data_IF_177792990327
#
_entry.id   IF_177792990327
#
_cell.length_a   1.000
_cell.length_b   1.000
_cell.length_c   1.000
_cell.angle_alpha   90.00
_cell.angle_beta   90.00
_cell.angle_gamma   90.00
#
_symmetry.space_group_name_H-M   'P 1'
#
loop_
_entity.id
_entity.type
_entity.pdbx_description
1 polymer ?
#
# COMPACT_ATOMS: atom_id res chain seq x y z
N UNK A 1 15.30 14.89 4.53
CA UNK A 1 13.72 13.99 4.63
C UNK A 1 12.60 15.07 3.83
N UNK A 2 12.16 14.64 3.03
CA UNK A 2 10.88 15.03 2.41
C UNK A 2 11.11 16.67 1.86
N UNK A 3 11.83 17.19 1.55
CA UNK A 3 12.39 18.13 0.93
C UNK A 3 12.55 19.23 2.01
N UNK A 4 12.35 19.22 2.97
CA UNK A 4 12.50 20.16 4.21
C UNK A 4 11.26 20.44 5.03
N UNK A 5 10.05 19.60 4.19
CA UNK A 5 8.88 19.62 4.73
C UNK A 5 8.82 18.72 5.96
N UNK A 6 7.69 18.84 7.23
CA UNK A 6 7.60 18.30 8.55
C UNK A 6 6.31 17.21 8.51
N UNK A 7 5.41 17.30 7.73
CA UNK A 7 4.10 16.44 6.83
C UNK A 7 4.59 15.43 5.91
N UNK A 8 4.11 14.45 5.78
CA UNK A 8 4.40 13.33 4.42
C UNK A 8 2.87 12.78 4.78
N UNK A 9 2.21 12.19 3.13
CA UNK A 9 1.05 11.18 3.17
C UNK A 9 1.36 10.42 2.53
N UNK A 10 1.18 9.30 2.69
CA UNK A 10 1.61 8.25 1.04
C UNK A 10 -0.08 7.41 1.54
N UNK A 11 -0.16 6.64 0.16
CA UNK A 11 -1.07 5.42 0.69
C UNK A 11 -0.73 4.33 -0.26
N UNK A 12 -1.31 3.20 0.38
CA UNK A 12 -0.70 1.77 0.05
C UNK A 12 -2.31 0.69 0.13
N UNK A 13 -1.72 0.68 -1.20
CA UNK A 13 -3.41 -0.44 -1.87
C UNK A 13 -3.07 -1.62 -2.19
N UNK A 14 -3.73 -2.48 -2.21
CA UNK A 14 -3.41 -4.32 -2.19
C UNK A 14 -4.08 -4.73 -3.15
N UNK A 15 -3.68 -6.34 -3.64
CA UNK A 15 -4.31 -7.30 -4.69
C UNK A 15 -4.20 -7.06 -5.94
N UNK A 16 -3.83 -6.23 -6.32
CA UNK A 16 -3.61 -5.78 -8.03
C UNK A 16 -5.26 -5.83 -8.55
N UNK A 17 -6.28 -5.56 -8.52
CA UNK A 17 -7.54 -5.72 -8.74
C UNK A 17 -8.37 -4.49 -9.56
N UNK A 18 -9.08 -5.19 -10.40
CA UNK A 18 -9.63 -4.15 -11.38
C UNK A 18 -9.77 -2.87 -11.23
N UNK A 19 -10.79 -2.29 -9.86
CA UNK A 19 -10.48 -1.09 -9.37
C UNK A 19 -9.60 -0.29 -8.89
N UNK A 20 -8.20 -0.79 -9.24
CA UNK A 20 -7.33 0.14 -9.47
C UNK A 20 -7.33 1.27 -9.95
N UNK A 21 -7.68 0.61 -11.41
CA UNK A 21 -8.06 1.84 -12.19
C UNK A 21 -8.46 3.18 -12.14
N UNK A 22 -9.41 2.80 -11.62
CA UNK A 22 -10.03 4.17 -10.93
C UNK A 22 -9.73 4.63 -9.71
N UNK A 23 -9.23 4.36 -8.96
CA UNK A 23 -8.23 4.56 -7.80
C UNK A 23 -6.67 5.71 -8.03
N UNK A 24 -6.31 4.65 -9.14
CA UNK A 24 -4.92 5.57 -9.44
C UNK A 24 -5.21 6.37 -10.83
N UNK A 25 -6.55 6.60 -11.26
CA UNK A 25 -7.11 7.98 -12.08
C UNK A 25 -7.55 8.77 -11.01
N UNK A 26 -8.07 8.37 -10.17
CA UNK A 26 -8.32 9.75 -9.09
C UNK A 26 -7.18 10.17 -8.23
N UNK A 27 -6.62 9.12 -7.44
CA UNK A 27 -4.68 9.89 -6.92
C UNK A 27 -4.46 11.18 -8.61
N UNK A 28 -4.17 10.04 -9.56
CA UNK A 28 -3.21 11.13 -10.71
C UNK A 28 -4.08 12.51 -10.45
N UNK A 29 -5.20 12.81 -10.75
CA UNK A 29 -5.87 13.86 -10.65
C UNK A 29 -6.21 14.84 -9.19
N UNK A 30 -6.10 13.96 -7.94
CA UNK A 30 -5.75 15.00 -6.93
C UNK A 30 -4.15 15.16 -6.71
N UNK A 31 -3.17 15.19 -7.88
CA UNK A 31 -1.63 14.77 -7.88
C UNK A 31 -0.75 14.04 -6.42
N UNK A 32 -1.85 13.24 -6.12
CA UNK A 32 -0.83 12.56 -4.99
C UNK A 32 -0.21 10.76 -5.42
N UNK A 33 0.76 10.50 -4.95
CA UNK A 33 1.10 9.50 -5.03
C UNK A 33 0.48 7.75 -4.28
N UNK A 34 0.55 6.74 -4.72
CA UNK A 34 0.42 5.60 -4.20
C UNK A 34 1.55 4.24 -4.25
N UNK A 35 1.46 3.90 -3.44
CA UNK A 35 2.23 2.15 -3.73
C UNK A 35 1.44 1.17 -3.36
N UNK A 36 1.00 0.21 -4.61
CA UNK A 36 0.50 -0.79 -5.08
C UNK A 36 0.95 -2.11 -4.62
N UNK A 37 0.97 -2.61 -3.69
CA UNK A 37 1.08 -3.79 -3.89
C UNK A 37 0.11 -5.40 -4.18
N UNK A 38 1.37 -5.68 -4.78
CA UNK A 38 0.53 -6.66 -5.73
C UNK A 38 1.28 -8.33 -5.87
N UNK A 39 0.73 -9.32 -6.46
CA UNK A 39 0.26 -10.91 -6.18
C UNK A 39 0.86 -11.22 -7.74
N UNK A 40 2.03 -11.40 -8.25
CA UNK A 40 2.49 -11.49 -9.22
C UNK A 40 2.05 -13.02 -9.64
N UNK A 41 2.18 -14.00 -8.96
CA UNK A 41 1.49 -14.99 -9.72
C UNK A 41 -0.30 -15.50 -9.49
N UNK A 42 -0.82 -14.10 -9.13
CA UNK A 42 -2.31 -13.95 -9.37
C UNK A 42 -2.91 -13.18 -10.22
N UNK A 43 -1.67 -12.42 -11.02
CA UNK A 43 -2.07 -11.52 -11.77
C UNK A 43 -3.04 -12.04 -13.17
N UNK A 44 -4.11 -12.22 -13.00
CA UNK A 44 -5.16 -12.60 -14.36
C UNK A 44 -6.63 -12.35 -13.96
N UNK A 45 -6.93 -12.18 -14.69
CA UNK A 45 -8.63 -11.57 -14.84
C UNK A 45 -9.58 -12.73 -14.74
N UNK A 46 -9.25 -13.87 -14.72
CA UNK A 46 -9.59 -15.56 -14.35
C UNK A 46 -9.21 -15.54 -12.59
N UNK A 47 -8.34 -15.21 -12.44
CA UNK A 47 -8.05 -15.31 -10.99
C UNK A 47 -9.42 -13.62 -9.99
N UNK A 48 -10.19 -14.64 -9.88
CA UNK A 48 -11.69 -14.03 -9.27
C UNK A 48 -12.34 -14.73 -7.63
N UNK A 49 -12.87 -13.94 -7.00
CA UNK A 49 -13.52 -14.30 -5.63
C UNK A 49 -14.70 -13.77 -5.55
N UNK A 50 -15.42 -14.15 -5.01
CA UNK A 50 -16.47 -13.50 -4.37
C UNK A 50 -16.37 -12.51 -2.76
N UNK A 51 -16.72 -11.08 -2.88
CA UNK A 51 -17.07 -10.84 -1.59
C UNK A 51 -18.06 -11.68 -0.83
N UNK A 52 -17.99 -11.54 0.16
CA UNK A 52 -19.04 -11.74 1.13
C UNK A 52 -20.76 -11.27 1.08
N UNK A 53 -20.33 -9.97 0.45
CA UNK A 53 -21.73 -9.12 0.12
C UNK A 53 -21.56 -9.28 -1.53
N UNK A 54 -21.15 -10.65 -1.89
CA UNK A 54 -21.59 -11.07 -3.57
C UNK A 54 -21.50 -10.66 -4.82
N UNK A 55 -19.96 -9.31 -4.27
CA UNK A 55 -19.71 -8.83 -5.52
C UNK A 55 -17.97 -9.30 -5.85
N UNK A 56 -18.14 -9.81 -7.16
CA UNK A 56 -17.05 -10.91 -8.06
C UNK A 56 -15.93 -9.63 -8.19
N UNK A 57 -14.64 -10.25 -7.67
CA UNK A 57 -13.75 -9.27 -7.43
C UNK A 57 -12.71 -10.09 -8.32
N UNK A 58 -12.44 -9.28 -9.35
CA UNK A 58 -11.13 -9.77 -10.40
C UNK A 58 -9.98 -9.04 -9.88
N UNK A 59 -8.62 -9.87 -10.14
CA UNK A 59 -7.68 -10.05 -10.27
C UNK A 59 -7.72 -8.83 -11.30
N UNK A 60 -6.90 -7.81 -11.95
CA UNK A 60 -6.06 -7.62 -13.46
C UNK A 60 -5.11 -8.50 -13.84
N UNK A 61 -5.11 -8.15 -15.03
CA UNK A 61 -4.37 -9.03 -16.51
C UNK A 61 -2.92 -8.10 -16.37
N UNK A 62 -1.82 -8.67 -16.69
CA UNK A 62 -0.39 -8.56 -17.00
C UNK A 62 -0.39 -7.38 -17.85
N UNK A 63 -0.79 -7.28 -18.86
CA UNK A 63 -0.93 -6.50 -19.74
C UNK A 63 -1.20 -5.38 -19.24
N UNK A 64 -0.56 -4.01 -19.82
CA UNK A 64 -1.03 -2.55 -19.70
C UNK A 64 -0.95 -2.38 -17.67
N UNK A 65 -0.27 -2.92 -17.02
CA UNK A 65 -0.35 -2.96 -15.93
C UNK A 65 1.15 -1.66 -15.41
N UNK A 66 1.99 -1.20 -16.22
CA UNK A 66 3.03 -0.69 -16.20
C UNK A 66 2.87 0.38 -16.40
N UNK A 67 2.12 0.86 -17.48
CA UNK A 67 1.27 2.29 -18.07
C UNK A 67 0.42 2.76 -16.80
N UNK A 68 -0.28 1.81 -16.18
CA UNK A 68 -1.19 2.22 -15.43
C UNK A 68 -0.65 2.49 -13.82
N UNK A 69 0.35 1.67 -13.70
CA UNK A 69 0.64 2.35 -12.17
C UNK A 69 2.05 3.88 -12.68
N UNK A 70 2.23 4.17 -13.79
CA UNK A 70 3.41 5.30 -14.00
C UNK A 70 3.18 6.55 -13.35
N UNK A 71 4.33 6.60 -12.18
CA UNK A 71 4.23 7.66 -10.96
C UNK A 71 3.94 6.98 -10.14
N UNK A 72 3.55 5.82 -9.68
CA UNK A 72 3.59 5.09 -8.22
C UNK A 72 4.32 4.39 -8.11
N UNK A 73 4.96 3.46 -7.31
CA UNK A 73 5.63 2.67 -6.65
C UNK A 73 4.47 1.19 -6.55
N UNK A 74 5.39 0.50 -7.32
CA UNK A 74 4.98 -0.99 -6.82
C UNK A 74 6.34 -1.71 -5.76
N UNK A 75 5.13 -2.36 -5.16
CA UNK A 75 5.35 -3.27 -3.93
C UNK A 75 4.95 -4.53 -4.04
N UNK A 76 5.73 -5.86 -3.21
CA UNK A 76 5.29 -7.07 -3.35
C UNK A 76 3.93 -7.43 -2.45
N UNK A 77 3.43 -8.61 -2.36
CA UNK A 77 2.22 -8.88 -1.78
C UNK A 77 2.16 -10.51 -2.05
N UNK A 78 3.25 -11.26 -2.06
CA UNK A 78 3.79 -12.54 -1.88
C UNK A 78 3.11 -13.02 -3.23
N UNK A 79 3.76 -14.35 -3.61
CA UNK A 79 3.79 -14.44 -5.29
C UNK A 79 1.58 -15.05 -5.75
N UNK A 80 1.56 -15.45 -4.21
CA UNK A 80 0.23 -16.32 -4.22
C UNK A 80 -0.79 -16.26 -3.13
N UNK A 81 -0.41 -15.04 -2.36
CA UNK A 81 -1.14 -14.34 -1.18
C UNK A 81 -1.09 -15.05 -0.34
N UNK A 82 -0.12 -15.53 0.18
CA UNK A 82 0.31 -16.91 1.46
C UNK A 82 -0.03 -16.58 2.44
N UNK A 83 -0.60 -16.81 3.38
CA UNK A 83 -0.48 -16.87 5.30
C UNK A 83 0.75 -16.66 5.53
N UNK A 84 2.22 -15.98 5.30
CA UNK A 84 3.30 -16.82 5.71
C UNK A 84 3.35 -17.55 6.65
N UNK A 85 3.34 -17.29 8.27
CA UNK A 85 3.54 -17.61 9.41
C UNK A 85 3.05 -19.39 9.49
N UNK A 86 2.02 -19.45 8.38
CA UNK A 86 1.61 -21.14 7.67
C UNK A 86 2.21 -21.82 7.25
N UNK A 87 3.83 -21.37 7.19
CA UNK A 87 4.50 -21.99 5.99
C UNK A 87 5.97 -22.30 6.19
N UNK A 88 6.95 -23.18 5.70
CA UNK A 88 7.86 -23.47 5.98
C UNK A 88 8.59 -22.24 5.06
N UNK A 89 9.90 -22.49 6.29
CA UNK A 89 11.19 -21.14 5.41
C UNK A 89 11.38 -21.14 4.02
N UNK A 90 11.59 -22.38 3.41
CA UNK A 90 11.39 -22.61 1.97
C UNK A 90 10.16 -21.70 1.22
N UNK A 91 9.29 -22.50 1.73
CA UNK A 91 8.07 -21.48 1.13
C UNK A 91 7.88 -20.04 1.30
N UNK A 92 8.13 -19.52 2.28
CA UNK A 92 7.83 -18.42 3.02
C UNK A 92 9.30 -17.45 1.90
N UNK A 93 10.00 -18.10 1.53
CA UNK A 93 11.04 -17.26 0.51
C UNK A 93 10.90 -17.36 -0.41
N UNK A 94 10.61 -18.38 -1.03
CA UNK A 94 9.84 -18.55 -2.57
C UNK A 94 8.77 -17.84 -2.61
N UNK A 95 7.68 -17.59 -1.89
CA UNK A 95 6.42 -16.72 -1.89
C UNK A 95 7.03 -15.36 -1.91
N UNK A 96 7.95 -14.17 -1.26
CA UNK A 96 8.55 -13.14 -1.12
C UNK A 96 9.33 -12.82 -1.99
N UNK A 97 10.63 -13.94 -2.69
CA UNK A 97 11.45 -13.69 -3.98
C UNK A 97 10.97 -13.76 -5.17
N UNK A 98 10.35 -14.73 -5.55
CA UNK A 98 10.03 -14.65 -6.54
C UNK A 98 8.49 -13.96 -7.30
N UNK A 99 8.24 -13.49 -6.35
CA UNK A 99 7.20 -12.35 -6.05
C UNK A 99 7.97 -11.07 -6.51
N UNK A 100 8.54 -10.32 -5.58
CA UNK A 100 9.94 -9.65 -5.82
C UNK A 100 10.57 -9.83 -7.41
N UNK A 101 11.20 -10.86 -7.94
CA UNK A 101 11.64 -10.71 -9.10
C UNK A 101 10.79 -10.87 -10.03
N UNK A 102 9.78 -11.10 -10.35
CA UNK A 102 8.76 -10.92 -11.28
C UNK A 102 8.05 -9.31 -11.40
N UNK A 103 7.87 -9.24 -10.15
CA UNK A 103 7.53 -7.55 -10.51
C UNK A 103 8.59 -7.19 -10.80
N UNK A 104 9.95 -6.82 -10.58
CA UNK A 104 11.12 -6.10 -10.94
C UNK A 104 11.69 -6.53 -12.52
N UNK A 105 10.97 -7.74 -13.24
CA UNK A 105 11.00 -7.98 -14.47
C UNK A 105 10.30 -7.14 -15.19
N UNK A 106 9.13 -7.42 -14.78
CA UNK A 106 7.61 -6.40 -15.00
C UNK A 106 7.51 -5.18 -15.77
N UNK A 107 8.07 -4.24 -14.08
CA UNK A 107 7.98 -2.62 -13.99
C UNK A 107 9.48 -2.87 -14.51
N UNK A 108 10.25 -3.36 -14.33
CA UNK A 108 11.78 -2.44 -14.75
C UNK A 108 12.01 -1.50 -13.47
N UNK A 109 11.89 -1.85 -12.54
CA UNK A 109 12.55 -1.21 -11.38
C UNK A 109 12.36 -2.04 -10.22
N UNK A 110 13.38 -1.89 -8.71
CA UNK A 110 13.60 -2.30 -7.73
C UNK A 110 12.38 -2.55 -7.15
N UNK A 111 12.27 -3.74 -6.07
CA UNK A 111 11.00 -3.76 -5.88
C UNK A 111 11.74 -3.87 -4.28
N UNK A 112 11.56 -2.98 -2.97
CA UNK A 112 11.97 -2.34 -1.68
C UNK A 112 11.11 -2.98 -0.88
N UNK A 113 9.88 -3.16 -1.00
CA UNK A 113 8.74 -3.09 -0.07
C UNK A 113 7.62 -3.97 -0.34
N UNK A 114 6.83 -4.72 0.64
CA UNK A 114 5.88 -5.64 0.83
C UNK A 114 4.89 -4.99 1.69
N UNK A 115 3.93 -5.72 1.54
CA UNK A 115 2.62 -5.45 2.41
C UNK A 115 2.48 -7.12 2.79
N UNK A 116 2.10 -7.78 3.80
CA UNK A 116 1.95 -8.94 3.88
C UNK A 116 0.50 -9.28 4.02
N UNK A 117 0.15 -10.52 3.29
CA UNK A 117 -0.92 -10.94 3.11
C UNK A 117 -1.33 -11.30 4.87
N UNK A 118 -2.72 -11.18 4.79
CA UNK A 118 -3.52 -10.92 5.63
C UNK A 118 -3.29 -9.95 7.09
N UNK A 119 -2.06 -9.15 7.09
CA UNK A 119 -1.14 -8.44 7.71
C UNK A 119 -0.63 -9.31 8.85
N UNK A 120 -0.69 -10.73 8.63
CA UNK A 120 0.10 -11.70 9.49
C UNK A 120 1.94 -11.61 9.26
N UNK A 121 2.46 -11.70 10.39
CA UNK A 121 3.98 -11.96 10.52
C UNK A 121 4.28 -12.91 11.64
N UNK A 122 5.56 -13.35 11.94
CA UNK A 122 6.26 -13.39 12.87
C UNK A 122 7.76 -13.09 12.68
N UNK A 123 8.50 -13.94 13.50
CA UNK A 123 10.36 -13.06 13.18
C UNK A 123 10.73 -13.79 12.24
N UNK A 124 10.12 -14.99 12.27
CA UNK A 124 11.01 -15.74 10.47
C UNK A 124 10.60 -15.00 9.36
N UNK A 125 9.49 -14.72 9.44
CA UNK A 125 8.81 -14.23 8.27
C UNK A 125 9.55 -12.92 7.94
N UNK A 126 9.89 -12.08 9.07
CA UNK A 126 10.76 -10.91 8.89
C UNK A 126 12.02 -10.72 8.64
N UNK A 127 12.53 -11.82 9.23
CA UNK A 127 13.90 -12.48 8.63
C UNK A 127 14.15 -12.64 7.44
N UNK A 128 13.42 -12.94 6.70
CA UNK A 128 13.36 -13.99 5.57
C UNK A 128 12.85 -12.60 4.59
N UNK A 129 12.19 -12.08 5.03
CA UNK A 129 11.82 -10.97 4.39
C UNK A 129 13.22 -9.78 4.02
N UNK A 130 13.76 -9.30 5.40
CA UNK A 130 14.92 -8.70 5.34
C UNK A 130 16.15 -9.39 4.08
N UNK A 131 16.17 -10.56 4.83
CA UNK A 131 17.16 -11.77 3.38
C UNK A 131 17.13 -11.40 2.17
N UNK A 132 15.88 -11.73 1.77
CA UNK A 132 15.14 -11.39 0.24
C UNK A 132 14.98 -9.43 -0.35
N UNK A 133 15.87 -8.92 0.69
CA UNK A 133 15.82 -7.65 0.68
C UNK A 133 14.75 -6.60 0.39
N UNK A 134 14.00 -6.86 0.80
CA UNK A 134 12.66 -6.19 1.27
C UNK A 134 13.42 -4.91 2.49
N UNK A 135 13.01 -3.86 2.47
CA UNK A 135 13.47 -2.89 3.16
C UNK A 135 12.35 -2.20 4.01
N UNK A 136 10.85 -2.50 4.00
CA UNK A 136 9.79 -2.04 4.37
C UNK A 136 8.53 -3.36 3.87
N UNK A 137 7.61 -3.51 4.95
CA UNK A 137 6.54 -4.50 5.06
C UNK A 137 5.29 -3.82 5.57
N UNK A 138 4.70 -3.20 5.64
CA UNK A 138 3.24 -2.91 5.84
C UNK A 138 2.65 -4.36 7.17
N UNK A 139 1.84 -3.96 7.86
CA UNK A 139 1.09 -4.88 8.86
C UNK A 139 -0.36 -4.05 8.27
N UNK A 140 -1.46 -4.97 8.79
CA UNK A 140 -2.66 -4.33 8.93
C UNK A 140 -3.10 -3.24 10.39
N UNK A 141 -2.14 -3.55 11.40
CA UNK A 141 -2.02 -3.21 12.68
C UNK A 141 -2.16 -1.51 12.71
N UNK A 142 -3.31 -0.52 12.98
CA UNK A 142 -3.53 0.62 12.83
C UNK A 142 -2.66 1.29 14.06
N UNK A 143 -2.27 2.35 13.86
CA UNK A 143 -1.65 3.53 14.90
C UNK A 143 -2.86 4.55 15.47
N UNK A 144 -3.31 5.20 14.46
CA UNK A 144 -3.96 6.26 14.89
C UNK A 144 -2.98 7.56 15.12
N UNK A 145 -1.99 7.73 14.82
CA UNK A 145 -0.95 8.85 15.04
C UNK A 145 -0.37 8.52 13.61
N UNK A 146 0.74 9.68 14.24
CA UNK A 146 1.70 10.68 12.80
C UNK A 146 2.84 10.39 13.03
N UNK A 147 3.55 9.68 14.22
CA UNK A 147 4.47 9.34 14.41
C UNK A 147 5.14 8.10 13.21
N UNK A 148 6.55 8.30 12.83
CA UNK A 148 7.12 7.65 12.01
C UNK A 148 7.63 6.24 12.40
N UNK A 149 7.49 5.28 11.45
CA UNK A 149 7.92 4.14 11.77
C UNK A 149 9.49 3.66 12.57
N UNK A 150 9.34 3.13 13.97
CA UNK A 150 10.68 2.23 14.38
C UNK A 150 10.77 1.09 13.45
N UNK A 151 10.20 0.46 13.33
CA UNK A 151 10.70 -0.97 12.38
C UNK A 151 10.05 -1.03 11.02
N UNK A 152 11.24 -0.49 10.09
CA UNK A 152 10.21 -0.31 8.81
C UNK A 152 9.68 -1.65 8.05
N UNK A 153 10.08 -3.32 8.95
CA UNK A 153 9.01 -4.30 8.21
C UNK A 153 8.05 -4.80 9.39
N UNK A 154 7.95 -4.06 10.25
CA UNK A 154 6.85 -4.16 10.41
C UNK A 154 5.69 -2.85 10.82
N UNK A 155 5.91 -2.11 9.60
CA UNK A 155 5.70 -0.81 9.92
C UNK A 155 3.74 -1.08 10.04
N UNK A 156 2.86 -0.24 10.85
CA UNK A 156 1.95 0.07 11.39
C UNK A 156 1.44 1.06 10.54
N UNK A 157 0.57 1.17 9.62
CA UNK A 157 -0.31 2.32 8.77
C UNK A 157 -0.63 3.32 9.95
N UNK A 158 -1.28 4.80 9.62
CA UNK A 158 -2.38 5.32 10.23
C UNK A 158 -3.81 4.85 10.36
N UNK A 159 -4.29 5.13 9.59
CA UNK A 159 -5.75 3.92 9.32
C UNK A 159 -6.16 2.85 7.96
N UNK A 160 -7.04 2.70 8.30
CA UNK A 160 -7.55 2.04 7.14
C UNK A 160 -8.65 3.38 6.17
N UNK A 161 -8.77 2.90 5.32
CA UNK A 161 -9.84 4.34 4.40
C UNK A 161 -11.12 4.04 5.02
N UNK A 162 -11.84 3.16 5.20
CA UNK A 162 -13.13 2.75 5.88
C UNK A 162 -13.14 2.78 7.66
N UNK A 163 -11.89 3.29 7.92
CA UNK A 163 -12.34 3.67 9.31
C UNK A 163 -12.63 4.61 9.56
N UNK A 164 -14.10 4.82 10.68
CA UNK A 164 -14.97 5.34 11.41
C UNK A 164 -14.38 6.93 11.10
N UNK A 165 -13.72 7.12 11.75
CA UNK A 165 -12.81 8.44 12.24
C UNK A 165 -11.76 8.67 11.38
N UNK A 166 -11.62 8.25 10.01
CA UNK A 166 -10.64 8.39 9.04
C UNK A 166 -10.93 10.25 8.89
N UNK A 167 -11.75 11.04 9.03
CA UNK A 167 -11.85 12.09 8.51
C UNK A 167 -11.34 12.88 9.52
N UNK A 168 -11.96 12.69 11.09
CA UNK A 168 -11.20 13.72 12.29
C UNK A 168 -9.30 12.95 12.33
N UNK A 169 -9.12 12.19 11.78
CA UNK A 169 -7.47 11.81 11.69
C UNK A 169 -7.00 12.73 10.67
N UNK A 170 -7.32 13.03 9.54
CA UNK A 170 -7.19 13.61 8.83
C UNK A 170 -7.06 15.42 9.13
N UNK A 171 -8.22 15.87 9.56
CA UNK A 171 -8.40 17.21 10.47
C UNK A 171 -7.23 17.16 12.10
N UNK A 172 -6.67 16.39 12.42
CA UNK A 172 -6.10 16.54 13.18
C UNK A 172 -4.22 16.27 12.81
N UNK A 173 -4.09 15.35 11.65
CA UNK A 173 -2.98 15.80 10.71
C UNK A 173 -2.79 17.16 9.97
N UNK A 174 -3.77 17.60 9.65
CA UNK A 174 -3.96 19.01 8.88
C UNK A 174 -3.48 20.00 9.87
N UNK A 175 -4.54 20.17 11.56
CA UNK A 175 -4.27 21.16 12.01
C UNK A 175 -2.84 21.00 12.95
N UNK A 176 -2.22 19.69 13.13
CA UNK A 176 -0.87 19.53 13.78
C UNK A 176 0.25 20.45 13.76
N UNK A 177 0.77 21.26 14.78
CA UNK A 177 1.62 22.39 14.48
C UNK A 177 3.03 21.10 15.43
N UNK A 178 3.21 20.19 15.09
CA UNK A 178 4.31 19.52 15.88
C UNK A 178 5.72 19.39 15.15
N UNK A 179 6.70 20.04 15.88
CA UNK A 179 8.00 19.97 15.28
C UNK A 179 8.30 18.83 14.37
N UNK A 180 7.95 17.31 15.55
CA UNK A 180 8.70 16.37 15.03
C UNK A 180 8.13 16.17 13.30
N UNK A 181 8.67 15.34 12.83
CA UNK A 181 8.26 14.94 11.58
C UNK A 181 7.06 13.57 11.49
N UNK A 182 5.85 14.25 10.66
CA UNK A 182 4.61 13.44 11.13
C UNK A 182 3.97 12.85 9.41
N UNK A 183 3.99 11.41 9.19
CA UNK A 183 3.35 10.47 8.18
C UNK A 183 2.12 10.25 8.55
N UNK A 184 0.61 10.59 7.41
CA UNK A 184 -0.17 10.10 6.92
C UNK A 184 0.24 9.05 6.40
N UNK A 185 -0.93 7.91 6.92
CA UNK A 185 -0.21 6.36 5.85
C UNK A 185 -1.74 5.94 6.30
N UNK A 186 -2.47 6.05 4.78
CA UNK A 186 -3.68 5.52 4.28
C UNK A 186 -3.55 4.27 3.98
N UNK A 187 -4.15 3.33 3.97
CA UNK A 187 -4.22 1.60 3.01
C UNK A 187 -5.56 1.27 3.31
N UNK A 188 -5.63 0.33 1.91
CA UNK A 188 -7.01 -0.75 2.06
C UNK A 188 -7.00 -1.19 1.05
N UNK A 189 -7.74 -1.65 0.18
CA UNK A 189 -8.34 -2.45 -0.92
C UNK A 189 -9.32 -1.32 -1.89
N UNK A 190 -8.81 -1.24 -2.87
CA UNK A 190 -9.61 -0.93 -3.86
C UNK A 190 -10.93 -1.42 -4.53
N UNK A 191 -10.99 -2.72 -4.32
CA UNK A 191 -12.83 -3.19 -4.51
C UNK A 191 -13.77 -2.80 -3.63
N UNK A 192 -13.12 -2.50 -2.17
CA UNK A 192 -14.12 -1.82 -0.89
C UNK A 192 -14.76 -1.22 -1.19
N UNK A 193 -14.16 -0.28 -2.06
CA UNK A 193 -15.23 1.24 -2.64
C UNK A 193 -16.22 0.63 -3.55
N UNK A 194 -16.00 0.02 -3.97
CA UNK A 194 -17.80 -1.07 -4.76
C UNK A 194 -18.33 -1.36 -4.12
N UNK A 195 -17.63 -2.64 -3.27
CA UNK A 195 -18.70 -3.29 -2.54
C UNK A 195 -18.93 -2.71 -1.04
N UNK A 196 -18.80 -1.65 -0.82
CA UNK A 196 -19.26 -0.38 0.06
C UNK A 196 -20.32 0.87 -0.25
N UNK A 197 -20.40 0.87 -1.87
CA UNK A 197 -20.54 1.82 -2.73
C UNK A 197 -20.09 3.10 -2.27
N UNK A 198 -19.28 3.42 -2.05
CA UNK A 198 -18.58 4.77 -1.27
C UNK A 198 -17.39 5.20 -1.67
N UNK A 199 -17.10 5.12 -2.99
CA UNK A 199 -16.32 6.31 -3.63
C UNK A 199 -15.93 7.70 -3.74
N UNK A 200 -16.79 7.89 -3.27
CA UNK A 200 -17.08 9.39 -2.75
C UNK A 200 -16.57 9.99 -1.47
N UNK A 201 -16.14 8.62 -0.73
CA UNK A 201 -15.66 8.76 0.35
C UNK A 201 -14.18 8.50 -0.05
N UNK A 202 -13.33 8.00 -1.01
CA UNK A 202 -11.81 8.03 -1.74
C UNK A 202 -12.01 9.64 -1.97
N UNK A 203 -12.85 10.29 -2.58
CA UNK A 203 -12.88 11.96 -3.62
C UNK A 203 -12.88 12.78 -2.27
N UNK A 204 -13.80 12.66 -1.02
CA UNK A 204 -13.48 13.42 -0.22
C UNK A 204 -12.00 13.33 0.75
N UNK A 205 -11.24 12.37 0.67
CA UNK A 205 -10.22 11.86 1.74
C UNK A 205 -9.17 12.60 0.95
N UNK A 206 -9.07 12.30 -1.00
CA UNK A 206 -7.86 13.02 -1.74
C UNK A 206 -8.60 14.59 -1.51
N UNK A 207 -9.67 15.24 -1.91
CA UNK A 207 -9.98 16.53 -1.74
C UNK A 207 -9.44 17.05 -0.61
N UNK A 208 -9.45 16.45 1.14
CA UNK A 208 -8.97 16.85 2.12
C UNK A 208 -7.39 16.78 2.34
N UNK A 209 -6.83 15.36 2.19
CA UNK A 209 -5.74 15.60 2.17
C UNK A 209 -4.94 15.94 1.26
N UNK A 210 -4.96 16.42 -0.20
CA UNK A 210 -4.19 17.18 -1.35
C UNK A 210 -4.12 18.21 -1.59
N UNK A 211 -3.28 19.33 -1.96
CA UNK A 211 -2.79 20.16 -2.54
C UNK A 211 -2.43 21.28 -1.33
N UNK A 212 -1.52 20.45 -0.30
CA UNK A 212 -0.88 21.78 0.76
C UNK A 212 0.37 21.42 0.22
N UNK A 213 0.95 22.75 0.40
CA UNK A 213 2.41 22.97 -0.06
C UNK A 213 3.32 22.49 0.98
N UNK A 214 2.58 22.71 2.32
CA UNK A 214 3.87 22.08 3.73
C UNK A 214 4.09 20.47 3.24
N UNK A 215 2.62 20.08 2.78
CA UNK A 215 2.71 18.52 3.12
C UNK A 215 3.81 17.37 1.73
N UNK A 216 4.42 16.74 1.95
CA UNK A 216 5.18 15.90 0.63
C UNK A 216 4.09 14.68 0.73
N UNK A 217 4.10 14.46 -0.82
CA UNK A 217 2.87 13.53 -0.95
C UNK A 217 4.01 12.55 -2.16
N UNK A 218 4.33 11.47 -1.45
CA UNK A 218 5.25 10.51 -1.86
C UNK A 218 4.81 9.25 -1.86
N UNK A 219 5.09 8.05 -2.55
CA UNK A 219 5.34 6.55 -1.89
C UNK A 219 5.44 6.11 -0.59
N UNK A 220 5.47 4.84 -0.47
CA UNK A 220 5.94 4.27 1.05
C UNK A 220 7.48 4.30 0.94
N UNK A 221 8.50 4.30 -0.11
CA UNK A 221 9.42 4.57 -0.44
C UNK A 221 10.25 5.67 -0.47
N UNK A 222 9.54 6.62 -0.98
CA UNK A 222 9.90 8.02 -1.23
C UNK A 222 9.59 8.58 0.59
N UNK A 223 8.33 8.33 0.70
CA UNK A 223 8.56 9.03 2.70
C UNK A 223 9.12 8.18 3.41
N UNK A 224 9.79 6.91 3.17
CA UNK A 224 10.22 5.93 4.50
C UNK A 224 12.03 6.14 3.99
N UNK A 225 12.42 6.26 2.81
CA UNK A 225 14.01 6.47 2.46
C UNK A 225 14.34 7.72 1.55
N UNK A 226 13.28 8.34 1.08
CA UNK A 226 13.75 9.40 0.26
C UNK A 226 14.24 9.22 -1.06
N UNK A 227 13.67 8.23 -1.48
CA UNK A 227 14.47 7.39 -2.65
C UNK A 227 13.42 7.26 -4.13
#
# INVERSE_FOLDING_TARGET
MWNGKKKAVTFSYDDGVTQDRRLVEMMNTYGVKGTFNLNSGMQSYANVWEHPKGLLIHRMNTEGLKELYQGHEIAAHCLTHADLPKYDEETIRNEILEDKKNLEGRFGQPVVGMAYPFGTYNDTVVNIARACGIRYSRTIERTGNFGLPEEPLTLKPTCHHNDADVMDLIDRFLASDSEEPQLFYLWGHSYEFDVDQNWDRMEEILKKLSGHDEIFYGTNREVLFGE
#
